data_IF_533050885241
#
_entry.id   IF_533050885241
#
_cell.length_a   1.000
_cell.length_b   1.000
_cell.length_c   1.000
_cell.angle_alpha   90.00
_cell.angle_beta   90.00
_cell.angle_gamma   90.00
#
_symmetry.space_group_name_H-M   'P 1'
#
loop_
_entity.id
_entity.type
_entity.pdbx_description
1 polymer ?
#
# COMPACT_ATOMS: atom_id res chain seq x y z
N UNK A 1 -70.24 -20.51 -58.84
CA UNK A 1 -69.09 -21.45 -58.12
C UNK A 1 -67.79 -20.92 -57.68
N UNK A 2 -67.40 -19.87 -57.22
CA UNK A 2 -66.18 -19.05 -57.10
C UNK A 2 -65.28 -19.70 -55.45
N UNK A 3 -64.16 -20.48 -56.30
CA UNK A 3 -63.15 -21.03 -54.74
C UNK A 3 -62.28 -19.78 -54.21
N UNK A 4 -62.24 -19.34 -53.37
CA UNK A 4 -61.13 -18.62 -52.60
C UNK A 4 -60.02 -19.77 -52.56
N UNK A 5 -58.74 -18.87 -52.95
CA UNK A 5 -57.77 -19.27 -52.75
C UNK A 5 -57.15 -18.99 -51.59
N UNK A 6 -56.59 -19.12 -50.35
CA UNK A 6 -56.10 -18.61 -49.26
C UNK A 6 -54.61 -18.57 -49.23
N UNK A 7 -53.63 -17.45 -49.84
CA UNK A 7 -52.24 -17.23 -49.43
C UNK A 7 -52.12 -16.99 -48.00
N UNK A 8 -51.50 -17.92 -47.32
CA UNK A 8 -50.61 -18.28 -46.23
C UNK A 8 -49.36 -17.62 -46.47
N UNK A 9 -48.75 -16.57 -45.41
CA UNK A 9 -47.99 -15.61 -45.82
C UNK A 9 -46.93 -16.26 -44.59
N UNK A 10 -45.56 -17.11 -44.79
CA UNK A 10 -44.97 -16.93 -43.67
C UNK A 10 -43.75 -16.37 -43.49
N UNK A 11 -43.91 -15.21 -42.26
CA UNK A 11 -42.73 -14.64 -41.68
C UNK A 11 -41.59 -15.21 -41.29
N UNK A 12 -40.56 -14.93 -41.62
CA UNK A 12 -39.13 -15.82 -41.12
C UNK A 12 -39.00 -15.25 -40.18
N UNK A 13 -38.81 -15.68 -38.58
CA UNK A 13 -38.77 -15.15 -37.59
C UNK A 13 -37.15 -14.90 -37.35
N UNK A 14 -36.56 -13.69 -37.68
CA UNK A 14 -35.56 -13.17 -37.10
C UNK A 14 -35.26 -13.64 -35.53
N UNK A 15 -34.23 -14.42 -35.02
CA UNK A 15 -33.67 -14.64 -34.32
C UNK A 15 -32.35 -13.70 -33.90
N UNK A 16 -32.68 -12.96 -32.74
CA UNK A 16 -31.52 -11.80 -32.33
C UNK A 16 -31.02 -12.86 -31.56
N UNK A 17 -29.81 -13.06 -32.02
CA UNK A 17 -28.48 -13.41 -31.59
C UNK A 17 -28.14 -12.54 -30.19
N UNK A 18 -28.79 -12.43 -29.17
CA UNK A 18 -28.43 -11.39 -28.20
C UNK A 18 -26.79 -11.97 -27.90
N UNK A 19 -25.04 -10.91 -28.49
CA UNK A 19 -24.43 -10.88 -27.74
C UNK A 19 -24.48 -9.96 -26.11
N UNK A 20 -24.19 -11.31 -25.37
CA UNK A 20 -23.88 -10.78 -23.99
C UNK A 20 -22.22 -10.11 -23.95
N UNK A 21 -22.15 -8.92 -23.87
CA UNK A 21 -20.97 -8.87 -23.67
C UNK A 21 -20.30 -9.24 -21.76
N UNK A 22 -19.52 -10.12 -21.98
CA UNK A 22 -19.54 -10.18 -20.56
C UNK A 22 -18.55 -9.49 -20.08
N UNK A 23 -19.06 -8.59 -19.63
CA UNK A 23 -18.26 -6.88 -19.27
C UNK A 23 -17.24 -8.15 -17.84
N UNK A 24 -15.78 -8.12 -18.44
CA UNK A 24 -14.71 -8.59 -17.57
C UNK A 24 -14.06 -7.67 -16.77
N UNK A 25 -14.35 -7.33 -15.42
CA UNK A 25 -14.34 -6.21 -15.06
C UNK A 25 -12.93 -6.55 -14.43
N UNK A 26 -12.10 -6.05 -14.57
CA UNK A 26 -10.38 -6.48 -14.01
C UNK A 26 -10.90 -7.04 -12.92
N UNK A 27 -9.68 -7.77 -11.98
CA UNK A 27 -9.84 -7.53 -10.89
C UNK A 27 -9.24 -6.95 -9.97
N UNK A 28 -9.77 -6.65 -8.73
CA UNK A 28 -9.60 -5.88 -8.30
C UNK A 28 -8.94 -5.59 -6.81
N UNK A 29 -7.42 -5.29 -6.70
CA UNK A 29 -6.56 -5.68 -5.48
C UNK A 29 -7.95 -5.70 -4.25
N UNK A 30 -7.03 -7.00 -3.35
CA UNK A 30 -7.75 -6.76 -1.77
C UNK A 30 -7.33 -5.73 -1.71
N UNK A 31 -8.01 -5.34 -0.80
CA UNK A 31 -8.53 -4.04 0.04
C UNK A 31 -8.56 -3.91 1.65
N UNK A 32 -8.14 -3.13 2.33
CA UNK A 32 -8.52 -3.26 4.02
C UNK A 32 -9.27 -1.95 4.43
N UNK A 33 -10.30 -2.17 5.29
CA UNK A 33 -10.67 -0.92 6.05
C UNK A 33 -9.71 0.30 6.83
N UNK A 34 -9.91 1.28 6.52
CA UNK A 34 -9.21 2.02 7.67
C UNK A 34 -10.60 2.16 8.71
N UNK A 35 -10.14 1.61 10.07
CA UNK A 35 -11.20 1.05 11.20
C UNK A 35 -11.76 2.80 11.14
N UNK A 36 -10.91 4.02 11.53
CA UNK A 36 -11.22 5.48 11.88
C UNK A 36 -12.57 6.08 10.41
N UNK A 37 -12.73 5.75 9.33
CA UNK A 37 -13.13 6.53 8.33
C UNK A 37 -14.55 4.84 7.64
N UNK A 38 -14.18 4.13 7.07
CA UNK A 38 -14.65 3.33 6.56
C UNK A 38 -13.92 3.06 5.29
N UNK A 39 -12.60 3.49 5.29
CA UNK A 39 -12.52 3.95 3.53
C UNK A 39 -11.50 2.47 3.20
N UNK A 40 -11.88 2.34 2.41
CA UNK A 40 -11.16 1.03 1.59
C UNK A 40 -9.46 1.30 1.28
N UNK A 41 -8.89 0.82 1.49
CA UNK A 41 -6.75 0.90 0.60
C UNK A 41 -6.70 -0.87 0.03
N UNK A 42 -6.01 -0.61 -1.08
CA UNK A 42 -5.42 -1.73 -1.41
C UNK A 42 -4.33 -2.13 -0.22
N UNK A 43 -3.77 -3.29 -0.20
CA UNK A 43 -3.40 -4.47 0.98
C UNK A 43 -1.83 -3.78 0.77
N UNK A 44 -1.38 -3.42 -0.81
CA UNK A 44 0.21 -3.26 -1.04
C UNK A 44 -0.23 -1.83 -1.50
N UNK A 45 0.62 -0.94 -1.64
CA UNK A 45 1.06 0.69 -1.40
C UNK A 45 2.56 0.31 -1.94
N UNK A 46 3.46 1.38 -2.16
CA UNK A 46 4.47 2.03 -3.24
C UNK A 46 5.39 3.03 -1.85
N UNK A 47 6.23 2.46 -1.26
CA UNK A 47 7.17 3.01 -0.47
C UNK A 47 8.42 3.99 -1.63
N UNK A 48 9.11 4.77 -1.07
CA UNK A 48 9.74 5.40 -1.89
C UNK A 48 11.26 5.81 -1.37
N UNK A 49 11.59 5.12 -0.39
CA UNK A 49 12.74 5.44 0.42
C UNK A 49 13.79 5.25 -0.64
N UNK A 50 15.33 5.68 -0.90
CA UNK A 50 15.71 5.11 -1.63
C UNK A 50 15.57 5.53 -3.30
N UNK A 51 14.60 4.70 -3.58
CA UNK A 51 14.46 4.00 -4.85
C UNK A 51 13.62 5.27 -5.46
N UNK A 52 13.60 6.71 -4.94
CA UNK A 52 13.05 7.91 -5.38
C UNK A 52 13.86 8.69 -5.28
N UNK A 53 14.91 8.80 -4.77
CA UNK A 53 15.90 9.57 -4.80
C UNK A 53 16.78 10.01 -5.49
N UNK A 54 16.53 10.23 -6.51
CA UNK A 54 16.71 10.39 -7.67
C UNK A 54 17.57 11.64 -8.12
N UNK A 55 17.37 12.67 -7.59
CA UNK A 55 17.77 14.06 -7.56
C UNK A 55 17.07 14.58 -8.82
N UNK A 56 17.86 15.50 -9.38
CA UNK A 56 16.92 16.07 -10.66
C UNK A 56 17.52 15.51 -11.59
N UNK A 57 17.78 14.35 -11.93
CA UNK A 57 17.75 13.47 -13.49
C UNK A 57 16.84 13.26 -13.99
N UNK A 58 16.26 13.89 -15.30
CA UNK A 58 15.45 13.81 -15.93
C UNK A 58 14.62 11.93 -16.65
N UNK A 59 15.95 11.23 -17.04
CA UNK A 59 15.67 9.86 -17.46
C UNK A 59 14.50 9.21 -15.94
N UNK A 60 15.82 9.37 -15.09
CA UNK A 60 15.58 8.45 -13.52
C UNK A 60 14.02 8.84 -13.18
N UNK A 61 14.00 10.29 -13.38
CA UNK A 61 12.29 11.17 -13.10
C UNK A 61 11.19 10.49 -13.70
N UNK A 62 11.67 10.37 -14.90
CA UNK A 62 10.99 9.70 -16.06
C UNK A 62 10.38 8.40 -16.03
N UNK A 63 11.11 7.65 -15.74
CA UNK A 63 11.06 6.44 -14.92
C UNK A 63 10.39 6.02 -13.79
N UNK A 64 10.72 6.74 -12.54
CA UNK A 64 10.10 6.86 -11.66
C UNK A 64 8.63 7.02 -11.80
N UNK A 65 7.95 7.86 -12.41
CA UNK A 65 6.98 8.07 -13.18
C UNK A 65 6.42 6.44 -13.45
N UNK A 66 7.01 5.92 -15.01
CA UNK A 66 6.89 4.65 -15.02
C UNK A 66 6.26 4.00 -13.93
N UNK A 67 7.22 3.76 -13.03
CA UNK A 67 6.76 2.83 -11.74
C UNK A 67 5.51 3.25 -10.90
N UNK A 68 5.38 4.85 -10.91
CA UNK A 68 4.31 4.91 -10.83
C UNK A 68 2.93 4.66 -11.62
N UNK A 69 2.94 4.63 -12.50
CA UNK A 69 2.09 4.67 -13.69
C UNK A 69 1.33 3.33 -13.98
N UNK A 70 2.24 2.37 -13.83
CA UNK A 70 2.10 0.88 -13.48
C UNK A 70 1.37 0.17 -12.09
N UNK A 71 2.26 1.18 -10.61
CA UNK A 71 1.50 0.73 -9.77
C UNK A 71 -0.11 1.61 -9.92
N UNK A 72 -0.26 2.40 -10.11
CA UNK A 72 -2.19 3.12 -10.11
C UNK A 72 -2.53 1.68 -11.13
N UNK A 73 -1.89 1.35 -12.48
CA UNK A 73 -2.50 0.56 -13.34
C UNK A 73 -3.08 -0.43 -12.95
N UNK A 74 -2.54 -1.13 -11.82
CA UNK A 74 -2.69 -2.18 -10.65
C UNK A 74 -3.66 -2.43 -9.57
N UNK A 75 -3.85 -1.17 -9.04
CA UNK A 75 -5.13 -1.03 -8.52
C UNK A 75 -4.02 -0.50 -7.12
N UNK A 76 -3.01 0.22 -7.32
CA UNK A 76 -2.08 0.31 -6.14
C UNK A 76 -2.99 1.96 -5.93
N UNK A 77 -3.26 2.54 -4.82
CA UNK A 77 -3.46 4.01 -4.14
C UNK A 77 -2.70 4.66 -3.59
N UNK A 78 -2.00 3.96 -2.29
CA UNK A 78 -0.85 4.67 -1.21
C UNK A 78 0.38 4.58 -1.81
N UNK A 79 1.06 6.25 -1.44
CA UNK A 79 2.47 6.08 -2.07
C UNK A 79 3.23 6.78 -0.71
N UNK A 80 4.08 6.33 0.12
CA UNK A 80 4.49 6.81 1.40
C UNK A 80 5.80 7.42 0.97
N UNK A 81 6.19 8.36 1.66
CA UNK A 81 7.29 8.84 1.35
C UNK A 81 7.61 9.76 2.90
N UNK A 82 8.83 10.65 2.82
CA UNK A 82 9.57 11.44 3.77
C UNK A 82 10.05 12.77 3.80
N UNK A 83 9.93 13.84 4.53
CA UNK A 83 11.01 14.54 3.94
C UNK A 83 12.84 14.12 4.24
N UNK A 84 12.75 13.18 4.63
CA UNK A 84 14.22 12.86 5.28
C UNK A 84 14.39 12.04 3.63
N UNK A 85 13.57 11.58 3.03
CA UNK A 85 13.96 10.70 1.76
C UNK A 85 14.44 11.58 0.50
N UNK A 86 15.32 12.67 0.98
CA UNK A 86 16.03 13.58 -0.49
C UNK A 86 15.04 13.91 -1.65
N UNK A 87 14.83 13.91 -2.73
CA UNK A 87 14.28 14.29 -3.83
C UNK A 87 13.22 13.30 -4.02
N UNK A 88 12.74 12.75 -3.27
CA UNK A 88 11.64 11.88 -3.19
C UNK A 88 9.97 12.57 -3.23
N UNK A 89 9.97 13.37 -2.40
CA UNK A 89 8.42 14.15 -2.23
C UNK A 89 8.01 14.70 -3.76
N UNK A 90 9.71 15.25 -4.06
CA UNK A 90 9.41 15.97 -5.63
C UNK A 90 9.84 15.55 -6.91
N UNK A 91 9.74 13.84 -6.76
CA UNK A 91 9.74 13.09 -8.07
C UNK A 91 8.34 12.61 -7.96
N UNK A 92 8.00 12.28 -6.73
CA UNK A 92 6.29 12.01 -7.12
C UNK A 92 5.37 12.88 -7.39
N UNK A 93 5.53 14.31 -6.62
CA UNK A 93 4.69 14.94 -7.30
C UNK A 93 5.39 15.66 -9.11
N UNK A 94 6.16 15.22 -9.38
CA UNK A 94 6.53 15.60 -10.81
C UNK A 94 5.76 13.90 -11.38
N UNK A 95 5.56 13.24 -10.93
CA UNK A 95 5.32 12.10 -11.55
C UNK A 95 3.59 12.23 -11.29
N UNK A 96 2.90 12.45 -10.32
CA UNK A 96 1.45 12.72 -10.27
C UNK A 96 0.93 13.37 -10.67
N UNK A 97 2.16 14.97 -11.26
CA UNK A 97 1.36 15.80 -12.30
C UNK A 97 1.56 15.21 -14.11
N UNK A 98 2.12 14.67 -14.23
CA UNK A 98 2.26 13.58 -15.27
C UNK A 98 1.07 13.05 -15.90
N UNK A 99 1.01 11.93 -14.61
CA UNK A 99 0.00 11.36 -14.78
C UNK A 99 -1.62 11.76 -14.51
N UNK A 100 -1.54 12.99 -14.23
CA UNK A 100 -2.79 13.39 -13.77
C UNK A 100 -3.70 12.46 -12.35
N UNK A 101 -2.55 12.49 -11.54
CA UNK A 101 -3.36 10.82 -10.50
C UNK A 101 -3.38 11.54 -9.35
N UNK A 102 -3.26 13.15 -9.05
CA UNK A 102 -3.21 13.88 -7.58
C UNK A 102 -4.53 13.39 -6.95
N UNK A 103 -5.61 13.33 -7.45
CA UNK A 103 -6.76 12.57 -6.84
C UNK A 103 -6.88 11.17 -6.49
N UNK A 104 -5.98 10.18 -7.89
CA UNK A 104 -6.06 9.47 -7.46
C UNK A 104 -5.29 8.46 -6.24
N UNK A 105 -4.41 9.38 -5.77
CA UNK A 105 -3.15 8.68 -4.87
C UNK A 105 -3.88 8.98 -3.51
N UNK A 106 -3.57 7.74 -2.74
CA UNK A 106 -3.59 8.29 -1.25
C UNK A 106 -2.65 8.52 -0.58
N UNK A 107 -1.80 9.87 -0.36
CA UNK A 107 -0.27 10.67 0.05
C UNK A 107 -0.12 10.46 1.39
N UNK A 108 0.58 9.47 1.68
CA UNK A 108 1.14 9.13 3.35
C UNK A 108 2.66 9.73 3.41
N UNK A 109 2.65 11.12 4.35
CA UNK A 109 4.08 11.33 4.65
C UNK A 109 3.95 11.52 5.69
N UNK A 110 5.13 12.02 6.02
CA UNK A 110 6.03 12.30 7.31
C UNK A 110 6.21 13.38 7.93
N UNK A 111 5.93 14.13 9.15
CA UNK A 111 6.85 15.01 9.80
C UNK A 111 8.49 14.62 10.26
N UNK A 112 9.41 15.31 9.89
CA UNK A 112 10.82 14.76 10.48
C UNK A 112 11.68 16.24 11.31
N UNK A 113 10.98 16.53 12.29
CA UNK A 113 11.72 18.06 12.60
C UNK A 113 11.73 18.03 13.61
N UNK A 114 12.93 18.81 14.42
CA UNK A 114 12.79 18.93 16.27
C UNK A 114 11.93 20.86 16.54
N UNK A 115 11.99 20.83 15.39
CA UNK A 115 11.45 22.01 15.43
C UNK A 115 9.99 22.77 14.58
N UNK A 116 9.78 23.90 13.85
CA UNK A 116 8.99 24.61 12.96
C UNK A 116 7.98 23.23 12.05
N UNK A 117 7.72 22.05 12.34
CA UNK A 117 6.48 21.04 11.84
C UNK A 117 5.41 21.68 10.55
N UNK A 118 4.75 22.72 11.08
CA UNK A 118 3.79 23.39 10.29
C UNK A 118 4.78 23.75 9.08
N UNK A 119 6.13 24.67 8.92
CA UNK A 119 6.55 25.15 7.90
C UNK A 119 6.97 23.71 7.22
N UNK A 120 7.73 22.55 7.07
CA UNK A 120 8.40 21.39 6.47
C UNK A 120 6.88 20.86 6.35
N UNK A 121 5.68 20.40 7.10
CA UNK A 121 4.84 19.94 6.25
C UNK A 121 4.05 20.70 4.52
N UNK A 122 4.18 22.58 5.28
CA UNK A 122 3.96 22.85 3.90
C UNK A 122 4.83 23.09 2.72
N UNK A 123 6.18 22.65 3.27
CA UNK A 123 6.75 22.40 1.65
C UNK A 123 6.66 21.18 1.29
N UNK A 124 6.84 20.04 2.13
CA UNK A 124 6.60 18.75 1.79
C UNK A 124 4.99 18.88 0.83
N UNK A 125 3.88 19.44 0.94
CA UNK A 125 2.77 19.32 0.11
C UNK A 125 3.28 20.28 -1.03
N UNK A 126 4.18 21.44 -0.73
CA UNK A 126 4.18 21.90 -2.46
C UNK A 126 4.99 21.09 -3.61
N UNK A 127 6.10 20.27 -2.55
CA UNK A 127 7.14 19.07 -3.47
C UNK A 127 5.95 18.17 -3.91
N UNK A 128 4.80 17.68 -2.93
CA UNK A 128 3.83 16.22 -3.60
C UNK A 128 2.94 17.00 -4.31
N UNK A 129 2.93 18.51 -4.77
CA UNK A 129 1.37 19.01 -5.91
C UNK A 129 0.31 18.51 -5.21
N UNK A 130 0.15 18.14 -4.21
CA UNK A 130 -1.31 17.65 -3.67
C UNK A 130 -2.17 18.92 -3.03
N UNK A 131 -2.94 19.17 -2.95
CA UNK A 131 -4.01 20.15 -2.28
C UNK A 131 -3.90 20.05 -0.71
N UNK A 132 -3.92 18.62 0.08
CA UNK A 132 -3.84 18.28 1.21
C UNK A 132 -3.03 16.65 1.25
N UNK A 133 -2.82 16.18 2.61
CA UNK A 133 -1.69 15.20 2.61
C UNK A 133 -3.35 14.25 3.20
N UNK A 134 -3.39 12.64 2.67
CA UNK A 134 -4.22 12.19 3.27
C UNK A 134 -4.15 11.70 4.58
N UNK A 135 -2.51 10.79 4.60
CA UNK A 135 -2.22 10.80 5.71
C UNK A 135 -0.77 11.65 6.51
N UNK A 136 -0.19 12.10 7.37
CA UNK A 136 1.05 12.69 8.05
C UNK A 136 1.12 11.81 8.88
N UNK A 137 2.25 11.55 9.50
CA UNK A 137 2.77 10.85 10.56
C UNK A 137 4.32 11.20 11.48
N UNK A 138 4.39 11.40 12.45
CA UNK A 138 5.53 11.51 13.18
C UNK A 138 6.76 10.66 12.55
N UNK A 139 7.87 10.88 12.20
CA UNK A 139 8.57 10.20 11.96
C UNK A 139 9.73 9.65 12.95
N UNK A 140 9.12 8.24 13.20
CA UNK A 140 10.96 7.10 14.39
C UNK A 140 10.23 7.99 15.70
N UNK A 141 9.08 8.95 15.93
CA UNK A 141 8.92 9.22 17.11
C UNK A 141 10.04 10.47 17.45
N UNK A 142 10.43 11.50 16.22
CA UNK A 142 10.67 12.59 16.82
C UNK A 142 10.02 13.51 17.28
N UNK A 143 10.38 14.06 18.32
CA UNK A 143 9.88 15.31 18.54
C UNK A 143 8.38 15.34 19.03
N UNK A 144 7.60 13.51 18.93
CA UNK A 144 6.36 13.47 18.58
C UNK A 144 5.35 14.66 19.73
N UNK A 145 5.76 14.69 20.96
CA UNK A 145 5.15 15.61 22.13
C UNK A 145 4.95 16.38 21.36
N UNK A 146 5.24 17.01 20.41
CA UNK A 146 5.28 18.35 19.54
C UNK A 146 4.57 18.39 18.78
N UNK A 147 4.72 17.14 17.85
CA UNK A 147 4.53 16.78 16.37
C UNK A 147 3.09 16.28 16.64
N UNK A 148 2.59 15.25 17.40
CA UNK A 148 1.63 14.86 17.18
C UNK A 148 0.47 15.56 17.37
N UNK A 149 0.97 16.67 18.46
CA UNK A 149 -0.45 17.49 18.57
C UNK A 149 -0.56 18.30 17.49
N UNK A 150 0.23 18.51 16.64
CA UNK A 150 0.20 19.56 15.56
C UNK A 150 -0.47 19.02 14.92
N UNK A 151 -0.12 17.78 14.47
CA UNK A 151 -0.92 17.25 13.57
C UNK A 151 -2.35 16.85 13.83
N UNK A 152 -2.68 16.25 15.01
CA UNK A 152 -4.19 16.61 15.54
C UNK A 152 -5.02 17.93 15.18
N UNK A 153 -4.44 18.81 15.59
CA UNK A 153 -5.09 20.04 15.24
C UNK A 153 -5.47 20.74 13.61
N UNK A 154 -3.77 20.14 12.63
CA UNK A 154 -4.56 20.57 11.69
C UNK A 154 -5.48 19.46 11.04
N UNK A 155 -5.70 17.89 11.83
CA UNK A 155 -6.68 16.91 11.47
C UNK A 155 -8.28 17.76 11.50
N UNK A 156 -8.73 18.42 13.12
CA UNK A 156 -9.77 18.83 13.30
C UNK A 156 -9.81 19.74 12.46
N UNK A 157 -8.88 20.71 12.30
CA UNK A 157 -9.10 22.18 10.89
C UNK A 157 -9.36 21.45 9.50
N UNK A 158 -9.35 20.19 9.24
CA UNK A 158 -9.68 19.32 7.80
C UNK A 158 -8.59 19.55 6.44
N UNK A 159 -7.32 19.93 7.24
CA UNK A 159 -6.27 20.11 6.01
C UNK A 159 -5.02 18.88 6.38
N UNK A 160 -5.85 18.18 6.97
CA UNK A 160 -5.54 16.52 7.19
C UNK A 160 -6.52 15.69 7.22
N UNK A 161 -6.54 14.17 6.75
CA UNK A 161 -7.31 13.47 6.69
C UNK A 161 -7.30 12.23 7.83
N UNK A 162 -5.88 11.88 8.16
CA UNK A 162 -5.04 11.04 9.29
C UNK A 162 -4.21 11.23 9.90
N UNK A 163 -4.10 11.14 11.10
CA UNK A 163 -2.45 10.80 11.84
C UNK A 163 -1.91 9.63 12.34
N UNK A 164 -0.70 9.35 11.73
CA UNK A 164 0.12 8.30 12.53
C UNK A 164 1.54 8.62 12.92
N UNK A 165 1.55 8.00 14.06
CA UNK A 165 3.17 7.68 14.26
C UNK A 165 3.94 6.37 13.59
N UNK A 166 5.49 6.69 13.40
CA UNK A 166 6.54 5.43 12.88
C UNK A 166 7.51 5.10 13.50
N UNK A 167 7.72 3.92 13.64
CA UNK A 167 9.32 3.45 13.79
C UNK A 167 9.38 2.34 12.83
N UNK A 168 11.11 1.99 13.08
CA UNK A 168 11.82 0.61 12.15
C UNK A 168 12.31 0.42 12.92
N UNK A 169 12.84 -0.70 12.08
CA UNK A 169 13.95 -1.83 12.92
C UNK A 169 13.56 -2.35 14.08
N UNK A 170 12.01 -2.36 14.75
CA UNK A 170 12.26 -3.23 16.10
C UNK A 170 12.55 -1.75 17.05
N UNK A 171 13.14 -1.02 16.63
CA UNK A 171 13.20 0.76 17.65
C UNK A 171 11.97 1.27 18.25
N UNK A 172 12.38 1.33 19.60
CA UNK A 172 10.99 2.29 20.11
C UNK A 172 9.70 1.58 20.57
N UNK A 173 10.23 0.12 20.43
CA UNK A 173 8.59 -0.34 20.43
C UNK A 173 7.65 -0.31 21.62
N UNK A 174 8.59 -0.03 22.58
CA UNK A 174 8.11 -0.13 24.47
C UNK A 174 7.21 1.40 24.45
N UNK A 175 7.93 2.45 23.76
CA UNK A 175 7.61 3.92 23.65
C UNK A 175 5.99 3.85 22.68
N UNK A 176 6.17 3.39 21.47
CA UNK A 176 5.59 3.25 20.44
C UNK A 176 4.63 2.84 20.78
N UNK A 177 3.95 1.63 21.79
CA UNK A 177 2.99 0.70 22.32
C UNK A 177 2.51 1.62 23.05
N UNK A 178 3.55 2.72 23.93
CA UNK A 178 2.51 3.45 24.90
C UNK A 178 2.02 5.05 24.64
N UNK A 179 2.23 5.00 23.24
CA UNK A 179 1.70 6.27 22.47
C UNK A 179 0.19 5.43 21.71
N UNK A 180 0.15 4.52 20.90
CA UNK A 180 -0.94 3.66 20.51
C UNK A 180 -1.79 3.58 21.85
N UNK A 181 -1.67 3.68 22.93
CA UNK A 181 -2.41 3.33 24.25
C UNK A 181 -3.11 4.74 24.71
N UNK A 182 -2.20 5.27 24.29
CA UNK A 182 -2.72 6.31 25.17
C UNK A 182 -3.57 7.97 24.42
N UNK A 183 -3.06 7.93 22.73
CA UNK A 183 -2.68 8.90 21.99
C UNK A 183 -4.15 8.22 20.87
N UNK A 184 -4.74 9.66 20.51
CA UNK A 184 -5.87 9.77 19.48
C UNK A 184 -5.15 9.07 18.08
N UNK A 185 -4.86 8.20 17.48
CA UNK A 185 -4.25 8.24 15.96
C UNK A 185 -5.02 7.07 14.98
N UNK A 186 -4.75 7.31 13.92
CA UNK A 186 -5.35 6.62 12.94
C UNK A 186 -4.49 5.61 12.21
N UNK A 187 -3.43 5.76 12.59
CA UNK A 187 -2.48 5.02 11.80
C UNK A 187 -1.26 4.81 12.18
N UNK A 188 -0.75 3.49 12.54
CA UNK A 188 1.21 3.44 12.90
C UNK A 188 1.87 2.83 11.46
N UNK A 189 2.98 2.63 11.42
CA UNK A 189 3.55 2.33 10.54
C UNK A 189 4.93 1.51 11.35
N UNK A 190 5.45 0.70 11.46
CA UNK A 190 6.41 -0.07 12.04
C UNK A 190 6.89 -1.53 11.14
N UNK A 191 8.22 -2.18 11.42
CA UNK A 191 8.56 -2.98 10.29
C UNK A 191 7.94 -4.29 10.96
N UNK A 192 7.45 -5.29 9.84
CA UNK A 192 6.71 -6.58 10.01
C UNK A 192 7.51 -7.44 8.97
N UNK A 193 8.11 -8.69 9.08
CA UNK A 193 7.99 -9.25 7.74
C UNK A 193 8.89 -10.88 8.18
N UNK A 194 8.95 -11.90 7.33
CA UNK A 194 9.13 -13.08 7.54
C UNK A 194 10.15 -13.55 8.55
N UNK A 195 11.03 -12.55 9.20
CA UNK A 195 12.05 -12.93 9.89
C UNK A 195 11.78 -11.75 11.07
N UNK A 196 11.44 -10.69 11.04
CA UNK A 196 11.12 -9.77 11.98
C UNK A 196 9.54 -9.82 12.24
N UNK A 197 9.54 -10.72 13.13
CA UNK A 197 7.93 -10.86 14.01
C UNK A 197 7.52 -10.81 15.16
N UNK A 198 8.41 -9.33 15.71
CA UNK A 198 8.08 -8.59 17.33
C UNK A 198 6.84 -8.14 17.33
N UNK A 199 6.63 -7.51 16.43
CA UNK A 199 5.19 -6.72 16.30
C UNK A 199 4.01 -7.68 16.36
N UNK A 200 4.03 -8.99 16.23
CA UNK A 200 3.23 -10.12 16.48
C UNK A 200 2.76 -10.34 17.74
N UNK A 201 3.93 -9.77 18.93
CA UNK A 201 3.29 -10.04 20.25
C UNK A 201 2.53 -9.25 21.28
N UNK A 202 2.68 -7.91 20.40
CA UNK A 202 1.98 -6.49 21.01
C UNK A 202 1.61 -5.89 20.39
N UNK A 203 1.77 -5.10 19.06
CA UNK A 203 1.58 -3.80 18.36
C UNK A 203 0.47 -4.34 17.68
N UNK A 204 0.55 -5.39 16.98
CA UNK A 204 -0.27 -5.89 15.54
C UNK A 204 -1.57 -5.84 16.44
N UNK A 205 -1.64 -6.94 17.80
CA UNK A 205 -2.70 -6.97 18.72
C UNK A 205 -3.61 -5.71 19.02
N UNK A 206 -2.38 -4.77 19.70
CA UNK A 206 -3.02 -3.52 20.08
C UNK A 206 -3.46 -2.91 19.22
N UNK A 207 -2.49 -2.53 17.69
CA UNK A 207 -3.49 -2.01 17.10
C UNK A 207 -5.08 -2.44 16.47
N UNK A 208 -5.40 -3.92 16.09
CA UNK A 208 -6.66 -4.47 16.21
C UNK A 208 -7.42 -3.69 17.51
N UNK A 209 -6.89 -3.78 18.29
CA UNK A 209 -8.34 -4.19 20.05
C UNK A 209 -8.53 -2.55 19.67
N UNK A 210 -7.88 -1.15 19.29
CA UNK A 210 -7.25 0.17 19.02
C UNK A 210 -8.74 0.95 17.52
N UNK A 211 -8.56 -0.40 16.51
CA UNK A 211 -8.89 0.17 15.76
C UNK A 211 -7.94 1.17 15.17
N UNK A 212 -7.07 0.89 15.28
CA UNK A 212 -5.47 1.41 14.55
C UNK A 212 -4.93 1.04 13.07
N UNK A 213 -5.16 1.64 11.68
CA UNK A 213 -4.62 1.11 10.55
C UNK A 213 -2.76 0.87 10.51
N UNK A 214 -2.96 -0.30 9.70
CA UNK A 214 -1.22 -0.70 9.95
C UNK A 214 -0.57 -0.55 8.63
N UNK A 215 0.42 -0.17 8.76
CA UNK A 215 1.33 0.27 7.44
C UNK A 215 2.55 -0.47 7.88
N UNK A 216 2.97 -1.24 6.95
CA UNK A 216 3.94 -2.47 6.85
C UNK A 216 5.20 -1.69 6.40
N UNK A 217 6.31 -1.05 7.07
CA UNK A 217 7.84 -1.23 6.49
C UNK A 217 8.42 -2.00 5.97
N UNK A 218 9.61 -1.60 5.49
CA UNK A 218 10.57 -2.77 5.53
C UNK A 218 10.05 -4.17 5.30
N UNK A 219 9.50 -4.15 4.27
CA UNK A 219 8.89 -5.58 3.90
C UNK A 219 9.47 -7.01 3.30
N UNK A 220 11.20 -6.45 2.75
CA UNK A 220 11.93 -7.00 2.60
C UNK A 220 13.40 -7.17 3.09
N UNK A 221 13.78 -5.75 4.15
CA UNK A 221 14.58 -5.54 5.07
C UNK A 221 15.75 -4.76 3.70
N UNK A 222 15.30 -4.17 3.35
CA UNK A 222 15.99 -3.56 2.39
C UNK A 222 16.62 -4.29 1.27
N UNK A 223 15.76 -5.34 0.56
CA UNK A 223 15.74 -6.76 -0.15
C UNK A 223 17.15 -7.46 -0.02
N UNK A 224 17.53 -7.74 1.55
CA UNK A 224 18.23 -8.88 2.12
C UNK A 224 17.58 -9.88 2.75
N UNK A 225 15.84 -9.35 2.59
CA UNK A 225 14.96 -10.75 2.72
C UNK A 225 15.18 -11.37 1.27
N UNK A 226 15.16 -10.47 0.29
CA UNK A 226 14.28 -11.01 -0.95
C UNK A 226 15.90 -11.97 -1.72
N UNK A 227 17.41 -11.19 -1.62
CA UNK A 227 18.60 -11.84 -1.69
C UNK A 227 18.66 -13.19 -1.35
N UNK A 228 18.45 -13.37 0.42
CA UNK A 228 18.84 -14.58 0.42
C UNK A 228 17.28 -15.51 0.58
N UNK A 229 16.38 -15.50 -0.13
CA UNK A 229 15.29 -16.39 -0.51
C UNK A 229 15.49 -16.72 -1.43
N UNK A 230 16.22 -16.05 -2.56
CA UNK A 230 16.27 -16.15 -4.20
C UNK A 230 17.03 -17.13 -3.96
N UNK A 231 18.38 -17.35 -3.35
CA UNK A 231 19.19 -18.71 -3.55
C UNK A 231 18.55 -19.90 -3.70
N UNK A 232 17.01 -20.15 -2.98
CA UNK A 232 16.53 -21.11 -2.73
C UNK A 232 15.22 -21.35 -3.72
N UNK A 233 15.08 -22.15 -4.39
CA UNK A 233 13.77 -22.66 -4.99
C UNK A 233 12.42 -21.94 -4.32
N UNK A 234 11.39 -21.40 -5.05
CA UNK A 234 10.12 -21.31 -4.50
C UNK A 234 9.79 -22.74 -3.85
N UNK A 235 9.13 -22.84 -2.69
CA UNK A 235 8.15 -24.48 -2.59
C UNK A 235 7.08 -24.79 -3.19
N UNK A 236 6.85 -25.65 -3.75
CA UNK A 236 5.85 -26.04 -4.81
C UNK A 236 4.46 -25.53 -3.88
N UNK A 237 4.24 -25.67 -3.05
CA UNK A 237 3.58 -25.25 -2.21
C UNK A 237 3.15 -24.18 -2.20
N UNK A 238 3.73 -22.96 -2.35
CA UNK A 238 3.23 -21.42 -2.55
C UNK A 238 2.57 -21.45 -3.74
N UNK A 239 2.09 -22.24 -4.97
CA UNK A 239 1.23 -22.23 -5.33
C UNK A 239 -0.47 -22.08 -4.56
N UNK A 240 -0.41 -23.07 -4.11
CA UNK A 240 -1.59 -23.09 -3.28
C UNK A 240 -1.88 -21.66 -2.57
N UNK A 241 -1.89 -20.69 -2.79
CA UNK A 241 -1.71 -19.27 -2.49
C UNK A 241 -1.26 -18.35 -3.32
N UNK A 242 -1.34 -19.10 -5.03
CA UNK A 242 -0.95 -17.94 -5.72
C UNK A 242 0.23 -17.49 -5.79
N UNK A 243 1.42 -18.11 -5.45
CA UNK A 243 2.56 -17.09 -5.49
C UNK A 243 3.20 -17.79 -6.88
N UNK A 244 3.99 -16.94 -7.42
CA UNK A 244 4.85 -17.22 -8.58
C UNK A 244 6.69 -16.55 -8.00
N UNK A 245 6.65 -16.20 -7.43
CA UNK A 245 7.82 -15.47 -7.11
C UNK A 245 7.85 -15.57 -5.23
N UNK A 246 9.05 -15.49 -4.77
CA UNK A 246 9.82 -14.65 -3.62
C UNK A 246 8.78 -13.69 -2.71
N UNK A 247 9.09 -12.37 -3.72
CA UNK A 247 8.28 -11.26 -3.37
C UNK A 247 6.80 -11.30 -3.22
N UNK A 248 5.98 -11.94 -4.03
CA UNK A 248 4.68 -12.36 -3.69
C UNK A 248 5.03 -13.14 -2.18
N UNK A 249 5.68 -14.16 -2.50
CA UNK A 249 5.39 -15.17 -0.92
C UNK A 249 5.28 -14.18 0.53
N UNK A 250 6.29 -13.33 0.32
CA UNK A 250 6.97 -12.67 1.81
C UNK A 250 5.95 -11.48 1.60
N UNK A 251 5.17 -10.67 0.77
CA UNK A 251 4.09 -10.03 0.93
C UNK A 251 2.79 -10.54 0.95
N UNK A 252 2.54 -11.72 0.56
CA UNK A 252 1.51 -12.28 1.18
C UNK A 252 1.71 -12.86 2.73
N UNK A 253 2.10 -13.44 3.10
CA UNK A 253 2.34 -13.36 4.86
C UNK A 253 2.08 -12.17 5.60
N UNK A 254 2.78 -10.74 4.94
CA UNK A 254 2.11 -9.70 5.98
C UNK A 254 1.01 -9.52 5.69
N UNK A 255 0.93 -9.12 4.18
CA UNK A 255 -0.95 -8.50 3.94
C UNK A 255 -2.07 -9.76 4.69
N UNK A 256 -1.85 -10.93 4.74
CA UNK A 256 -2.65 -12.03 5.48
C UNK A 256 -2.83 -11.55 7.01
N UNK A 257 -1.91 -11.29 7.63
CA UNK A 257 -2.36 -11.10 8.97
C UNK A 257 -3.15 -9.82 8.95
N UNK A 258 -4.58 -10.40 9.94
CA UNK A 258 -5.59 -9.78 10.45
C UNK A 258 -5.57 -8.02 10.44
N UNK A 259 -4.51 -8.18 11.34
CA UNK A 259 -4.28 -6.43 11.86
C UNK A 259 -3.58 -5.37 10.68
N UNK A 260 -3.02 -6.36 9.83
CA UNK A 260 -2.29 -5.44 8.77
C UNK A 260 -2.93 -4.77 7.31
N UNK A 261 -2.74 -3.42 7.31
CA UNK A 261 -4.02 -2.51 6.37
C UNK A 261 -3.30 -2.81 5.04
N UNK A 262 -1.86 -2.04 5.08
CA UNK A 262 -1.07 -2.12 3.60
C UNK A 262 0.30 -2.17 4.21
N UNK A 263 1.05 -3.01 3.58
CA UNK A 263 2.19 -2.87 2.98
C UNK A 263 2.69 -2.24 1.92
N UNK A 264 4.37 -1.58 1.99
CA UNK A 264 4.71 -1.05 1.53
C UNK A 264 5.90 -1.38 0.62
N UNK A 265 6.19 -1.63 0.24
CA UNK A 265 7.68 -2.40 -0.38
C UNK A 265 7.72 -0.94 -1.57
N UNK A 266 9.20 -0.30 -0.98
CA UNK A 266 9.89 -0.04 -2.38
C UNK A 266 10.71 0.08 -3.55
N UNK A 267 10.79 0.24 -4.68
CA UNK A 267 11.20 -0.33 -5.76
C UNK A 267 10.95 0.79 -6.49
N UNK A 268 12.38 1.11 -7.77
CA UNK A 268 12.93 1.86 -8.91
C UNK A 268 12.35 1.12 -9.84
N UNK A 269 11.99 -0.23 -10.35
CA UNK A 269 11.36 -1.21 -11.59
C UNK A 269 9.96 -1.66 -11.73
N UNK A 270 10.01 -1.53 -12.85
CA UNK A 270 8.62 -1.81 -13.24
C UNK A 270 7.99 -3.13 -13.16
N UNK A 271 8.84 -4.33 -12.99
CA UNK A 271 8.91 -6.38 -13.06
C UNK A 271 8.77 -6.01 -11.19
N UNK A 272 9.44 -5.19 -10.50
CA UNK A 272 9.06 -5.63 -9.35
C UNK A 272 7.64 -5.07 -8.44
N UNK A 273 7.43 -4.08 -9.17
CA UNK A 273 5.83 -3.31 -9.22
C UNK A 273 5.00 -4.24 -9.72
N UNK A 274 4.72 -4.74 -10.97
CA UNK A 274 3.36 -5.78 -10.93
C UNK A 274 3.90 -7.41 -10.33
N UNK A 275 5.34 -7.48 -9.80
CA UNK A 275 5.42 -8.47 -8.70
C UNK A 275 4.72 -8.40 -7.19
N UNK A 276 5.31 -7.25 -6.77
CA UNK A 276 4.57 -6.60 -5.31
C UNK A 276 3.04 -6.21 -5.53
N UNK A 277 2.75 -6.11 -6.81
CA UNK A 277 0.95 -5.59 -6.61
C UNK A 277 0.19 -7.03 -6.82
N UNK A 278 0.94 -7.97 -7.40
CA UNK A 278 0.34 -9.30 -7.81
C UNK A 278 0.26 -10.47 -6.24
N UNK A 279 0.73 -9.74 -5.10
CA UNK A 279 0.56 -10.25 -3.63
C UNK A 279 -1.13 -9.81 -2.90
N UNK A 280 -1.49 -8.88 -3.98
CA UNK A 280 -2.49 -8.17 -3.62
C UNK A 280 -4.18 -8.87 -4.14
N UNK A 281 -3.91 -10.23 -5.41
CA UNK A 281 -4.91 -10.80 -5.56
C UNK A 281 -4.49 -12.49 -5.17
N UNK A 282 -5.58 -13.01 -5.95
CA UNK A 282 -5.94 -14.53 -5.53
C UNK A 282 -5.82 -14.82 -4.29
N UNK A 283 -5.73 -15.94 -3.69
CA UNK A 283 -5.65 -16.26 -2.39
C UNK A 283 -4.85 -15.87 -1.58
N UNK A 284 -5.54 -15.56 -0.16
CA UNK A 284 -4.56 -14.89 0.84
C UNK A 284 -4.00 -16.15 1.86
N UNK A 285 -3.07 -16.50 2.63
CA UNK A 285 -2.82 -17.38 3.51
C UNK A 285 -3.64 -17.20 4.68
N UNK A 286 -4.32 -18.01 5.32
CA UNK A 286 -4.45 -18.24 6.93
C UNK A 286 -3.71 -18.59 8.02
N UNK A 287 -4.15 -18.42 9.39
CA UNK A 287 -2.62 -17.75 9.86
C UNK A 287 -1.95 -19.38 9.90
N UNK A 288 -2.71 -21.17 9.95
CA UNK A 288 -2.19 -21.98 9.74
C UNK A 288 -1.12 -21.86 8.58
N UNK A 289 -1.16 -21.51 7.33
CA UNK A 289 -0.38 -21.70 6.40
C UNK A 289 0.60 -20.66 6.54
N UNK A 290 0.17 -18.95 6.94
CA UNK A 290 1.03 -18.29 7.55
C UNK A 290 2.51 -18.93 8.70
N UNK A 291 2.15 -19.35 9.51
CA UNK A 291 2.68 -20.45 10.63
C UNK A 291 3.99 -21.47 9.57
N UNK A 292 2.92 -21.95 8.36
CA UNK A 292 4.03 -22.90 7.78
C UNK A 292 4.91 -21.71 6.82
N UNK A 293 4.55 -20.96 6.60
CA UNK A 293 5.87 -19.60 5.72
C UNK A 293 6.95 -19.75 6.47
N UNK A 294 6.26 -19.04 8.03
CA UNK A 294 7.26 -18.68 8.71
C UNK A 294 8.16 -19.42 9.16
N UNK A 295 7.89 -20.64 9.16
CA UNK A 295 8.84 -21.93 9.68
C UNK A 295 9.90 -22.88 8.35
N UNK A 296 9.30 -22.27 7.25
CA UNK A 296 10.04 -22.73 6.41
C UNK A 296 11.20 -21.48 5.80
N UNK A 297 10.69 -20.54 5.90
CA UNK A 297 11.96 -19.66 5.73
C UNK A 297 13.20 -19.67 6.80
N UNK A 298 12.55 -19.58 7.90
CA UNK A 298 13.54 -20.18 9.23
C UNK A 298 14.40 -21.39 9.28
N UNK A 299 13.87 -22.12 8.51
CA UNK A 299 15.27 -23.49 7.60
C UNK A 299 16.17 -23.12 6.58
N UNK A 300 15.88 -22.01 6.09
CA UNK A 300 16.67 -21.26 4.54
C UNK A 300 17.92 -20.41 5.19
#
# INVERSE_FOLDING_TARGET
MRRRDVLLHLIPALGAAGVYAQNTARPQPLSRTIASSGEQIPVVGLGSWITFNVGNDPPARAHCAEVMRHFFDAGGRLIDSSPMYGSSQGVIGDGLQKLSAQRRVFSADKVWTSSAGAAQIEASRQLWRVPRFDLLQVHNLLAWQEQLPLLQAMKAAGQLRYVGITTSEGRRHREFEQIMRSQRIDFVQFSYNLLDREAEERLLPLARERGIAVLINRPFRQGALLRKLQRHPLPAWASEIDCVNWAQFALKFIVSHPAVTCAIPATSDVAHVRENMGAAFGRIPDEVFRRRMAAHVERL
#
